data_IF_596578669104
#
_entry.id   IF_596578669104
#
_cell.length_a   1.000
_cell.length_b   1.000
_cell.length_c   1.000
_cell.angle_alpha   90.00
_cell.angle_beta   90.00
_cell.angle_gamma   90.00
#
_symmetry.space_group_name_H-M   'P 1'
#
loop_
_entity.id
_entity.type
_entity.pdbx_description
1 polymer ?
#
# COMPACT_ATOMS: atom_id res chain seq x y z
N UNK A 1 -14.34 -6.02 13.60
CA UNK A 1 -13.64 -5.30 12.83
C UNK A 1 -13.84 -3.72 12.61
N UNK A 2 -15.48 -3.50 14.10
CA UNK A 2 -15.70 -2.09 13.97
C UNK A 2 -14.80 -0.90 14.64
N UNK A 3 -13.69 -1.08 15.58
CA UNK A 3 -13.22 -0.14 16.03
C UNK A 3 -11.93 0.15 15.02
N UNK A 4 -11.87 -0.07 14.19
CA UNK A 4 -10.61 0.31 13.02
C UNK A 4 -10.96 1.41 12.30
N UNK A 5 -9.97 2.43 12.44
CA UNK A 5 -9.66 4.02 11.73
C UNK A 5 -8.68 4.10 10.76
N UNK A 6 -9.33 3.52 9.54
CA UNK A 6 -8.04 3.15 8.53
C UNK A 6 -8.98 3.74 7.21
N UNK A 7 -8.06 4.51 6.66
CA UNK A 7 -8.75 4.84 5.06
C UNK A 7 -7.55 5.19 4.31
N UNK A 8 -7.31 5.53 3.22
CA UNK A 8 -6.80 5.97 2.20
C UNK A 8 -5.52 5.20 1.89
N UNK A 9 -5.89 3.39 1.98
CA UNK A 9 -4.60 2.19 1.79
C UNK A 9 -4.86 1.60 0.22
N UNK A 10 -3.99 1.27 -0.18
CA UNK A 10 -3.72 -0.10 -0.84
C UNK A 10 -3.64 -1.32 -0.74
N UNK A 11 -4.66 -2.31 -1.04
CA UNK A 11 -4.83 -3.47 -0.66
C UNK A 11 -4.19 -4.25 -2.06
N UNK A 12 -2.92 -4.90 -2.03
CA UNK A 12 -2.41 -5.63 -3.19
C UNK A 12 -1.28 -7.09 -2.59
N UNK A 13 -2.15 -7.67 -3.29
CA UNK A 13 -1.58 -9.56 -3.56
C UNK A 13 -1.14 -9.29 -4.40
N UNK A 14 0.22 -9.79 -5.00
CA UNK A 14 0.92 -10.25 -6.63
C UNK A 14 0.55 -11.81 -7.10
N UNK A 15 0.04 -12.62 -6.74
CA UNK A 15 -0.31 -13.57 -6.92
C UNK A 15 -1.35 -13.54 -7.34
N UNK A 16 -2.33 -13.22 -6.14
CA UNK A 16 -3.57 -13.45 -6.46
C UNK A 16 -4.44 -11.98 -6.24
N UNK A 17 -4.95 -11.14 -6.95
CA UNK A 17 -5.63 -9.88 -6.52
C UNK A 17 -6.89 -10.06 -5.83
N UNK A 18 -7.70 -10.78 -6.01
CA UNK A 18 -8.97 -11.13 -5.68
C UNK A 18 -8.84 -11.23 -4.17
N UNK A 19 -7.95 -11.77 -3.42
CA UNK A 19 -7.76 -11.73 -1.66
C UNK A 19 -7.86 -9.79 -1.41
N UNK A 20 -7.15 -9.04 -2.15
CA UNK A 20 -7.29 -7.44 -1.89
C UNK A 20 -8.58 -6.96 -1.98
N UNK A 21 -9.34 -7.17 -2.90
CA UNK A 21 -10.59 -6.90 -3.64
C UNK A 21 -11.57 -7.31 -2.59
N UNK A 22 -11.17 -8.99 -2.09
CA UNK A 22 -12.47 -9.49 -1.04
C UNK A 22 -12.24 -8.95 -0.29
N UNK A 23 -11.07 -8.62 1.05
CA UNK A 23 -10.60 -7.78 1.83
C UNK A 23 -11.49 -6.66 2.11
N UNK A 24 -11.21 -5.94 0.81
CA UNK A 24 -11.31 -4.55 1.37
C UNK A 24 -13.20 -4.34 0.47
N UNK A 25 -13.48 -4.89 -0.15
CA UNK A 25 -15.21 -5.17 -0.26
C UNK A 25 -15.95 -5.60 1.10
N UNK A 26 -15.32 -6.12 2.08
CA UNK A 26 -16.08 -6.37 3.57
C UNK A 26 -15.66 -5.16 4.45
N UNK A 27 -14.51 -4.15 4.21
CA UNK A 27 -14.31 -3.43 5.04
C UNK A 27 -15.09 -2.38 4.93
N UNK A 28 -15.52 -1.78 3.37
CA UNK A 28 -16.37 -1.19 2.72
C UNK A 28 -17.81 -1.17 2.91
N UNK A 29 -17.59 -2.14 3.37
CA UNK A 29 -19.39 -3.14 3.66
C UNK A 29 -19.71 -2.87 5.54
N UNK A 30 -18.84 -3.18 6.37
CA UNK A 30 -18.36 -2.11 7.44
C UNK A 30 -18.44 -0.74 7.83
N UNK A 31 -18.44 0.36 6.73
CA UNK A 31 -18.25 1.23 6.74
C UNK A 31 -16.53 1.63 6.81
N UNK A 32 -16.19 1.15 6.79
CA UNK A 32 -14.62 1.03 7.32
C UNK A 32 -13.71 1.41 6.06
N UNK A 33 -12.64 2.11 5.74
CA UNK A 33 -11.45 2.20 4.30
C UNK A 33 -11.99 2.43 3.25
N UNK A 34 -12.92 3.00 3.50
CA UNK A 34 -13.98 4.03 2.18
C UNK A 34 -13.60 4.85 1.13
N UNK A 35 -12.16 4.92 1.21
CA UNK A 35 -11.40 5.87 0.11
C UNK A 35 -10.60 4.71 -0.82
N UNK A 36 -9.68 3.39 0.36
CA UNK A 36 -9.12 2.66 -0.21
C UNK A 36 -9.85 2.09 -1.66
N UNK A 37 -8.47 1.71 -1.76
CA UNK A 37 -8.31 0.33 -3.14
C UNK A 37 -7.42 -0.61 -3.20
N UNK A 38 -8.42 -1.97 -3.94
CA UNK A 38 -7.45 -2.68 -4.43
C UNK A 38 -6.85 -2.36 -5.72
N UNK A 39 -5.69 -2.27 -5.70
CA UNK A 39 -5.47 -2.00 -7.27
C UNK A 39 -3.40 -2.26 -7.22
N UNK A 40 -2.44 -2.48 -8.09
CA UNK A 40 -1.56 -2.78 -8.70
C UNK A 40 -1.10 -1.17 -8.29
N UNK A 41 0.00 -0.65 -7.20
CA UNK A 41 1.09 -0.23 -6.81
C UNK A 41 1.72 0.34 -7.64
N UNK A 42 2.65 -0.54 -8.89
CA UNK A 42 3.42 -0.34 -9.66
C UNK A 42 4.81 0.24 -8.89
N UNK A 43 4.93 -1.12 -8.41
CA UNK A 43 6.60 -0.79 -7.74
C UNK A 43 7.54 -1.04 -8.22
N UNK A 44 8.27 -0.68 -8.34
CA UNK A 44 9.83 -0.62 -9.57
C UNK A 44 10.22 -2.22 -9.67
N UNK A 45 10.91 -2.49 -8.79
CA UNK A 45 11.56 -3.82 -8.36
C UNK A 45 11.47 -4.53 -7.33
N UNK A 46 9.95 -4.94 -6.97
CA UNK A 46 9.70 -5.55 -5.80
C UNK A 46 10.42 -7.11 -5.94
N UNK A 47 11.00 -7.49 -6.39
CA UNK A 47 11.51 -8.88 -6.24
C UNK A 47 13.20 -8.82 -6.05
N UNK A 48 13.70 -7.74 -5.95
CA UNK A 48 15.20 -7.02 -5.50
C UNK A 48 15.00 -5.89 -4.43
N UNK A 49 13.62 -6.06 -3.81
CA UNK A 49 13.41 -5.00 -2.45
C UNK A 49 13.54 -3.80 -2.76
N UNK A 50 13.10 -3.61 -3.95
CA UNK A 50 12.71 -2.18 -4.46
C UNK A 50 11.28 -1.84 -4.75
N UNK A 51 10.83 -1.64 -3.30
CA UNK A 51 8.92 -1.11 -3.90
C UNK A 51 9.26 0.97 -3.75
N UNK A 52 10.12 1.62 -4.58
CA UNK A 52 9.18 2.79 -4.54
C UNK A 52 8.19 2.24 -5.79
N UNK A 53 8.07 3.27 -5.61
CA UNK A 53 6.76 3.24 -7.08
C UNK A 53 7.03 4.29 -8.34
N UNK A 54 6.38 3.64 -9.18
CA UNK A 54 6.85 4.10 -10.42
C UNK A 54 5.72 5.22 -10.83
N UNK A 55 6.78 6.23 -11.69
CA UNK A 55 5.52 7.48 -12.18
C UNK A 55 4.09 7.01 -12.44
N UNK A 56 2.94 7.97 -11.86
CA UNK A 56 1.51 7.24 -12.18
C UNK A 56 1.61 6.38 -10.97
N UNK A 57 1.93 6.19 -10.56
CA UNK A 57 1.58 4.82 -9.51
C UNK A 57 -0.16 5.63 -8.92
N UNK A 58 -1.02 4.36 -8.53
CA UNK A 58 -1.56 4.89 -7.58
C UNK A 58 -1.73 5.23 -6.22
N UNK A 59 -0.51 4.62 -5.73
CA UNK A 59 -0.29 5.31 -4.72
C UNK A 59 0.05 6.74 -4.51
N UNK A 60 0.81 7.45 -5.65
CA UNK A 60 1.32 8.52 -5.95
C UNK A 60 -0.20 9.46 -5.78
N UNK A 61 -1.01 9.23 -6.47
CA UNK A 61 -2.26 9.56 -6.90
C UNK A 61 -3.49 9.80 -5.76
N UNK A 62 -3.29 8.86 -4.64
CA UNK A 62 -3.93 8.60 -3.38
C UNK A 62 -3.14 9.68 -2.38
N UNK A 63 -1.95 10.37 -2.40
CA UNK A 63 -0.98 10.77 -1.42
C UNK A 63 -0.25 10.49 -0.65
N UNK A 64 0.09 9.15 -1.00
CA UNK A 64 0.93 8.36 -0.30
C UNK A 64 2.77 9.15 -0.69
N UNK A 65 3.35 9.58 0.20
CA UNK A 65 4.36 10.21 -0.11
C UNK A 65 5.59 9.27 0.45
N UNK A 66 6.31 8.68 -0.64
CA UNK A 66 7.68 7.76 -0.34
C UNK A 66 8.40 8.76 0.57
N UNK A 67 9.30 7.75 1.87
CA UNK A 67 9.63 8.18 2.84
C UNK A 67 11.76 8.04 2.36
N UNK A 68 12.53 8.68 2.76
CA UNK A 68 13.80 8.73 2.20
C UNK A 68 14.45 7.87 3.06
N UNK A 69 14.80 6.57 2.22
CA UNK A 69 15.26 5.37 3.51
C UNK A 69 16.97 5.22 3.26
N UNK A 70 17.30 6.21 3.04
CA UNK A 70 18.84 6.69 2.92
C UNK A 70 19.47 6.83 4.40
N UNK A 71 18.81 6.96 5.40
CA UNK A 71 18.85 7.37 6.73
C UNK A 71 18.12 6.36 7.92
N UNK A 72 17.26 5.66 7.80
CA UNK A 72 16.35 4.42 8.14
C UNK A 72 17.04 3.13 8.60
N UNK A 73 16.77 2.68 9.50
CA UNK A 73 17.26 1.18 9.88
C UNK A 73 18.26 1.91 11.09
N UNK A 74 18.88 0.10 10.98
CA UNK A 74 20.34 0.33 12.13
C UNK A 74 21.57 0.77 11.01
N UNK A 75 21.73 2.00 11.73
CA UNK A 75 22.76 2.22 11.47
C UNK A 75 24.06 1.92 12.59
N UNK A 76 25.16 1.33 11.19
CA UNK A 76 26.84 0.45 12.04
C UNK A 76 27.17 2.16 12.17
N UNK A 77 28.03 2.18 13.78
CA UNK A 77 28.70 3.25 13.57
C UNK A 77 30.07 2.77 12.60
N UNK A 78 30.67 3.81 12.17
CA UNK A 78 32.04 3.33 11.08
C UNK A 78 32.69 4.02 12.05
#
# INVERSE_FOLDING_TARGET
>A
MKDIDSDYNIYYCREDRDIGEDVLEKLQDDGIDANSRAVDPLFVDPKNGDFRFKPGSPALKMGIIPINLSLIGLRTKK
#
